data_IF_873574754596
#
_entry.id   IF_873574754596
#
_cell.length_a   1.000
_cell.length_b   1.000
_cell.length_c   1.000
_cell.angle_alpha   90.00
_cell.angle_beta   90.00
_cell.angle_gamma   90.00
#
_symmetry.space_group_name_H-M   'P 1'
#
loop_
_entity.id
_entity.type
_entity.pdbx_description
1 polymer ?
#
# COMPACT_ATOMS: atom_id res chain seq x y z
N UNK A 1 -32.59 -10.32 -16.25
CA UNK A 1 -32.21 -10.93 -15.02
C UNK A 1 -30.47 -10.99 -15.39
N UNK A 2 -29.53 -10.40 -14.74
CA UNK A 2 -28.82 -10.57 -14.98
C UNK A 2 -28.27 -11.90 -14.56
N UNK A 3 -27.12 -12.63 -15.44
CA UNK A 3 -27.00 -13.96 -14.92
C UNK A 3 -25.85 -13.78 -14.40
N UNK A 4 -25.51 -14.55 -13.07
CA UNK A 4 -24.73 -14.56 -12.26
C UNK A 4 -23.59 -15.42 -13.06
N UNK A 5 -22.61 -14.81 -13.41
CA UNK A 5 -21.79 -15.53 -14.56
C UNK A 5 -20.81 -16.18 -13.50
N UNK A 6 -21.75 -17.71 -13.66
CA UNK A 6 -21.07 -18.69 -12.79
C UNK A 6 -19.95 -19.77 -13.50
N UNK A 7 -19.02 -18.91 -12.62
CA UNK A 7 -17.27 -19.76 -13.43
C UNK A 7 -17.91 -21.24 -13.15
N UNK A 8 -17.10 -22.00 -13.83
CA UNK A 8 -16.48 -23.74 -14.15
C UNK A 8 -15.86 -24.51 -12.83
N UNK A 9 -16.44 -24.85 -12.58
CA UNK A 9 -15.25 -25.61 -11.26
C UNK A 9 -13.61 -25.44 -11.58
N UNK A 10 -13.41 -26.17 -12.79
CA UNK A 10 -12.10 -26.28 -13.50
C UNK A 10 -11.52 -24.34 -13.68
N UNK A 11 -12.24 -23.46 -13.66
CA UNK A 11 -11.66 -21.93 -13.55
C UNK A 11 -11.72 -21.71 -11.89
N UNK A 12 -12.75 -22.01 -11.41
CA UNK A 12 -12.59 -21.73 -10.11
C UNK A 12 -11.05 -22.52 -9.80
N UNK A 13 -10.97 -23.63 -9.79
CA UNK A 13 -9.94 -24.30 -8.79
C UNK A 13 -8.66 -23.46 -9.47
N UNK A 14 -8.77 -23.23 -11.15
CA UNK A 14 -7.34 -22.16 -11.61
C UNK A 14 -7.01 -20.96 -10.61
N UNK A 15 -8.05 -20.57 -10.61
CA UNK A 15 -8.34 -19.38 -9.71
C UNK A 15 -7.97 -19.54 -8.24
N UNK A 16 -8.37 -20.59 -7.52
CA UNK A 16 -7.72 -21.11 -6.14
C UNK A 16 -6.24 -21.14 -6.45
N UNK A 17 -5.69 -22.08 -7.23
CA UNK A 17 -4.20 -22.25 -7.42
C UNK A 17 -3.28 -21.15 -7.43
N UNK A 18 -3.94 -19.95 -8.27
CA UNK A 18 -2.95 -18.68 -8.68
C UNK A 18 -3.16 -17.91 -6.98
N UNK A 19 -4.24 -17.77 -6.51
CA UNK A 19 -4.30 -17.03 -5.14
C UNK A 19 -3.59 -17.97 -3.96
N UNK A 20 -3.56 -18.83 -3.91
CA UNK A 20 -2.75 -20.36 -2.98
C UNK A 20 -1.12 -19.32 -3.47
N UNK A 21 -0.94 -19.74 -4.60
CA UNK A 21 0.61 -19.50 -4.88
C UNK A 21 0.96 -17.94 -4.09
N UNK A 22 0.33 -17.44 -5.00
CA UNK A 22 0.24 -15.50 -4.22
C UNK A 22 0.24 -15.17 -2.97
N UNK A 23 -0.25 -16.09 -2.09
CA UNK A 23 -0.15 -16.04 -0.61
C UNK A 23 1.20 -16.60 -0.08
N UNK A 24 1.40 -17.80 -1.08
CA UNK A 24 2.48 -18.78 -0.19
C UNK A 24 3.63 -17.61 -0.74
N UNK A 25 4.17 -16.73 -1.75
CA UNK A 25 4.73 -16.02 -2.22
C UNK A 25 5.12 -14.94 -1.45
N UNK A 26 4.02 -14.38 -0.68
CA UNK A 26 3.60 -13.31 0.37
C UNK A 26 4.20 -13.59 1.71
N UNK A 27 3.83 -14.89 2.36
CA UNK A 27 4.53 -15.55 3.23
C UNK A 27 6.15 -15.49 3.45
N UNK A 28 6.59 -16.31 1.94
CA UNK A 28 7.87 -15.89 2.00
C UNK A 28 8.23 -15.17 1.76
N UNK A 29 8.01 -14.29 2.14
CA UNK A 29 8.62 -12.68 2.21
C UNK A 29 8.23 -11.88 3.21
N UNK A 30 8.23 -12.89 4.13
CA UNK A 30 7.64 -12.76 5.54
C UNK A 30 6.35 -11.63 6.09
N UNK A 31 5.45 -11.22 5.14
CA UNK A 31 4.33 -10.45 4.83
C UNK A 31 3.21 -11.54 5.18
N UNK A 32 1.88 -10.67 5.40
CA UNK A 32 0.38 -12.00 5.18
C UNK A 32 -0.69 -10.61 4.50
N UNK A 33 -1.46 -11.23 4.00
CA UNK A 33 -2.44 -10.34 3.07
C UNK A 33 -3.68 -9.94 4.49
N UNK A 34 -3.87 -8.78 4.09
CA UNK A 34 -4.96 -8.07 4.95
C UNK A 34 -6.15 -8.75 4.53
N UNK A 35 -7.19 -8.31 5.47
CA UNK A 35 -8.40 -9.12 5.50
C UNK A 35 -9.67 -8.69 4.33
N UNK A 36 -9.60 -7.29 3.98
CA UNK A 36 -9.59 -6.90 2.64
C UNK A 36 -9.32 -7.83 1.43
N UNK A 37 -8.04 -7.82 1.25
CA UNK A 37 -7.35 -8.58 0.01
C UNK A 37 -7.78 -9.81 -0.22
N UNK A 38 -7.96 -10.72 1.39
CA UNK A 38 -8.15 -12.04 1.47
C UNK A 38 -9.43 -12.14 0.36
N UNK A 39 -10.55 -11.14 1.21
CA UNK A 39 -12.18 -11.10 0.60
C UNK A 39 -12.08 -10.78 -0.58
N UNK A 40 -11.32 -10.28 -1.29
CA UNK A 40 -11.46 -9.84 -2.62
C UNK A 40 -10.92 -10.95 -3.57
N UNK A 41 -9.98 -11.92 -2.94
CA UNK A 41 -9.09 -13.19 -3.36
C UNK A 41 -9.90 -13.69 -3.38
N UNK A 42 -11.45 -14.15 -2.01
CA UNK A 42 -11.97 -14.79 -2.38
C UNK A 42 -13.25 -14.95 -3.54
N UNK A 43 -13.76 -13.35 -3.70
CA UNK A 43 -14.43 -13.10 -4.39
C UNK A 43 -14.52 -12.88 -5.89
N UNK A 44 -13.20 -13.18 -6.09
CA UNK A 44 -11.95 -13.70 -7.62
C UNK A 44 -12.45 -15.08 -7.78
N UNK A 45 -12.09 -15.88 -6.80
CA UNK A 45 -12.34 -17.41 -6.95
C UNK A 45 -13.78 -17.81 -7.29
N UNK A 46 -14.34 -17.48 -6.11
CA UNK A 46 -15.77 -17.37 -6.38
C UNK A 46 -16.46 -17.01 -7.63
N UNK A 47 -16.07 -16.28 -8.64
CA UNK A 47 -16.27 -15.63 -9.41
C UNK A 47 -17.52 -14.51 -9.79
N UNK A 48 -17.55 -13.89 -8.25
CA UNK A 48 -18.13 -12.38 -7.99
C UNK A 48 -17.08 -11.60 -8.15
N UNK A 49 -16.06 -11.57 -8.51
CA UNK A 49 -15.28 -10.80 -9.08
C UNK A 49 -14.48 -10.82 -10.59
N UNK A 50 -14.69 -10.11 -11.17
CA UNK A 50 -13.68 -10.71 -12.51
C UNK A 50 -12.24 -10.04 -12.19
N UNK A 51 -11.26 -10.44 -13.11
CA UNK A 51 -9.80 -10.30 -12.82
C UNK A 51 -9.34 -8.77 -13.38
N UNK A 52 -9.98 -7.98 -13.98
CA UNK A 52 -9.95 -6.68 -14.36
C UNK A 52 -10.20 -6.13 -12.84
N UNK A 53 -11.14 -6.30 -11.66
CA UNK A 53 -11.50 -5.67 -11.01
C UNK A 53 -10.87 -6.25 -9.49
N UNK A 54 -10.22 -6.91 -10.13
CA UNK A 54 -9.47 -8.41 -8.86
C UNK A 54 -8.03 -7.58 -9.03
N UNK A 55 -7.29 -7.09 -10.21
CA UNK A 55 -5.74 -6.69 -10.00
C UNK A 55 -6.18 -5.31 -10.10
N UNK A 56 -6.98 -4.36 -10.28
CA UNK A 56 -7.09 -3.17 -9.97
C UNK A 56 -6.43 -3.01 -8.45
N UNK A 57 -5.29 -1.81 -8.48
CA UNK A 57 -5.06 -1.27 -7.06
C UNK A 57 -6.41 -0.18 -6.63
N UNK A 58 -6.43 -1.11 -5.31
CA UNK A 58 -7.19 -0.35 -4.37
C UNK A 58 -7.05 1.07 -4.07
N UNK A 59 -5.94 0.93 -3.71
CA UNK A 59 -4.91 2.27 -2.85
C UNK A 59 -5.20 3.35 -3.81
N UNK A 60 -5.64 4.78 -4.16
CA UNK A 60 -5.35 5.43 -4.51
C UNK A 60 -3.71 6.08 -4.14
N UNK A 61 -2.92 5.70 -4.80
CA UNK A 61 -1.35 6.10 -4.55
C UNK A 61 -1.33 7.50 -3.35
N UNK A 62 -1.33 6.85 -2.21
CA UNK A 62 -0.64 8.01 -1.00
C UNK A 62 0.18 7.20 -0.82
N UNK A 63 1.35 7.75 -1.78
CA UNK A 63 2.55 7.27 -1.35
C UNK A 63 2.88 8.79 -0.34
N UNK A 64 2.83 8.55 0.86
CA UNK A 64 3.36 9.71 2.04
C UNK A 64 4.72 9.96 2.03
N UNK A 65 4.84 10.74 1.28
CA UNK A 65 6.22 11.96 1.32
C UNK A 65 7.00 11.72 3.15
N UNK A 66 6.96 11.15 3.21
CA UNK A 66 7.66 11.01 5.05
C UNK A 66 8.97 11.92 5.43
N UNK A 67 9.95 12.04 3.85
CA UNK A 67 10.80 12.87 3.76
C UNK A 67 10.53 14.64 4.03
N UNK A 68 9.35 15.09 4.38
CA UNK A 68 9.19 16.43 4.65
C UNK A 68 8.93 16.53 6.37
N UNK A 69 9.33 15.58 6.76
CA UNK A 69 9.36 15.84 8.77
C UNK A 69 10.96 16.75 8.73
N UNK A 70 11.00 17.90 8.58
CA UNK A 70 12.16 18.80 8.71
C UNK A 70 11.76 19.76 9.84
N UNK A 71 12.46 18.94 11.17
CA UNK A 71 12.21 19.93 12.62
C UNK A 71 12.84 21.21 12.88
N UNK A 72 12.17 22.07 11.46
CA UNK A 72 12.36 23.40 11.58
C UNK A 72 12.25 24.10 13.55
N UNK A 73 13.81 24.08 13.91
CA UNK A 73 13.78 24.69 15.41
C UNK A 73 14.69 24.26 16.02
N UNK A 74 15.57 25.84 16.49
CA UNK A 74 17.04 25.53 17.38
C UNK A 74 18.21 25.00 16.92
N UNK A 75 19.08 25.76 17.37
CA UNK A 75 19.85 26.59 17.73
C UNK A 75 20.76 27.17 16.95
N UNK A 76 20.81 28.18 15.85
CA UNK A 76 22.40 28.28 15.90
C UNK A 76 22.57 30.08 15.61
N UNK A 77 22.13 31.23 16.42
CA UNK A 77 22.76 32.41 15.83
C UNK A 77 23.17 32.78 17.56
N UNK A 78 24.54 32.70 17.19
CA UNK A 78 25.64 33.38 18.02
C UNK A 78 26.09 34.15 16.77
N UNK A 79 25.68 35.44 16.77
CA UNK A 79 26.78 36.52 16.89
C UNK A 79 28.20 36.90 17.49
N UNK A 80 29.01 36.30 16.86
CA UNK A 80 30.45 36.60 17.30
C UNK A 80 31.13 38.40 16.58
N UNK A 81 31.41 38.71 16.91
CA UNK A 81 31.95 40.14 17.18
C UNK A 81 31.94 41.12 16.44
N UNK A 82 31.70 42.66 17.46
CA UNK A 82 32.72 43.50 17.29
C UNK A 82 32.45 44.78 17.83
N UNK A 83 33.52 45.12 19.14
CA UNK A 83 33.38 46.09 19.36
C UNK A 83 34.53 47.35 18.68
N UNK A 84 34.83 48.89 19.46
CA UNK A 84 34.46 49.37 19.69
C UNK A 84 34.24 50.69 19.27
N UNK A 85 33.34 51.64 19.97
CA UNK A 85 33.51 52.77 19.47
C UNK A 85 32.94 53.91 20.75
N UNK A 86 33.90 54.45 21.58
CA UNK A 86 33.38 55.40 22.06
C UNK A 86 33.08 56.99 22.14
N UNK A 87 32.42 57.79 22.14
CA UNK A 87 32.92 59.14 22.18
C UNK A 87 31.27 59.72 23.33
N UNK A 88 31.57 60.47 24.43
CA UNK A 88 30.25 60.95 24.85
C UNK A 88 31.20 61.23 26.82
#
# INVERSE_FOLDING_TARGET
MKLRNTISDEERKRRQEAVDYARASIELSGYHLGTEDEARAQAFVNGDLDLSDFVRSTAPSQLEDVSRASPEAAAERSPSGRAPNGRG
#
